data_IF_373877560298
#
_entry.id   IF_373877560298
#
_cell.length_a   1.000
_cell.length_b   1.000
_cell.length_c   1.000
_cell.angle_alpha   90.00
_cell.angle_beta   90.00
_cell.angle_gamma   90.00
#
_symmetry.space_group_name_H-M   'P 1'
#
loop_
_entity.id
_entity.type
_entity.pdbx_description
1 polymer ?
#
# COMPACT_ATOMS: atom_id res chain seq x y z
N UNK A 1 -26.37 23.43 3.07
CA UNK A 1 -25.25 22.29 2.21
C UNK A 1 -24.65 22.18 3.28
N UNK A 2 -24.25 20.48 3.97
CA UNK A 2 -23.56 19.96 4.40
C UNK A 2 -21.95 19.91 3.42
N UNK A 3 -20.79 20.69 3.82
CA UNK A 3 -19.78 20.13 3.25
C UNK A 3 -19.15 18.55 2.71
N UNK A 4 -18.81 18.19 1.45
CA UNK A 4 -18.29 16.91 1.06
C UNK A 4 -17.27 16.53 2.32
N UNK A 5 -17.25 14.99 2.55
CA UNK A 5 -16.86 15.03 3.52
C UNK A 5 -15.24 14.57 2.82
N UNK A 6 -14.20 15.13 2.48
CA UNK A 6 -13.07 15.46 2.25
C UNK A 6 -11.96 14.72 3.27
N UNK A 7 -11.23 13.89 3.23
CA UNK A 7 -10.35 13.45 4.15
C UNK A 7 -9.39 14.87 3.75
N UNK A 8 -9.02 15.48 5.21
CA UNK A 8 -8.12 16.54 5.28
C UNK A 8 -7.43 15.87 7.19
N UNK A 9 -6.44 16.34 6.48
CA UNK A 9 -4.82 15.90 7.34
C UNK A 9 -3.43 16.53 7.01
N UNK A 10 -2.97 17.05 8.49
CA UNK A 10 -1.49 17.88 8.60
C UNK A 10 -0.85 17.05 8.46
N UNK A 11 0.76 17.09 7.64
CA UNK A 11 1.80 16.42 7.39
C UNK A 11 3.12 17.70 7.46
N UNK A 12 4.31 17.14 8.49
CA UNK A 12 5.39 18.52 8.37
C UNK A 12 4.96 19.78 7.56
N UNK A 13 3.93 19.90 8.59
CA UNK A 13 2.91 21.61 8.41
C UNK A 13 2.30 22.01 6.73
N UNK A 14 2.42 20.66 6.41
CA UNK A 14 1.24 20.71 4.92
C UNK A 14 0.80 20.38 5.23
N UNK A 15 -0.84 21.20 4.57
CA UNK A 15 -1.89 20.42 4.50
C UNK A 15 -2.60 19.72 3.02
N UNK A 16 -3.02 18.35 3.43
CA UNK A 16 -3.29 17.55 2.47
C UNK A 16 -4.39 17.25 2.45
N UNK A 17 -5.19 16.90 1.72
CA UNK A 17 -6.32 16.07 1.57
C UNK A 17 -6.61 15.00 0.51
N UNK A 18 -7.69 14.54 0.16
CA UNK A 18 -8.26 13.29 -0.28
C UNK A 18 -9.66 13.73 -0.92
N UNK A 19 -9.84 14.27 -2.09
CA UNK A 19 -11.27 14.66 -2.75
C UNK A 19 -11.86 13.17 -2.68
N UNK A 20 -13.62 13.40 -3.06
CA UNK A 20 -14.28 12.56 -2.85
C UNK A 20 -14.50 11.92 -3.72
N UNK A 21 -15.08 10.64 -3.88
CA UNK A 21 -15.44 9.53 -5.12
C UNK A 21 -16.39 10.48 -6.19
N UNK A 22 -16.39 10.19 -7.56
CA UNK A 22 -15.74 9.32 -8.38
C UNK A 22 -14.35 9.74 -8.57
N UNK A 23 -13.92 11.30 -8.84
CA UNK A 23 -12.40 11.71 -8.94
C UNK A 23 -11.63 12.27 -7.55
N UNK A 24 -11.18 11.16 -7.18
CA UNK A 24 -10.24 11.14 -5.93
C UNK A 24 -8.95 11.33 -6.59
N UNK A 25 -8.47 12.47 -5.73
CA UNK A 25 -7.12 12.34 -6.17
C UNK A 25 -6.48 13.06 -4.72
N UNK A 26 -5.29 13.14 -4.54
CA UNK A 26 -4.65 14.09 -3.65
C UNK A 26 -4.03 15.33 -4.17
N UNK A 27 -4.50 16.31 -2.63
CA UNK A 27 -3.96 17.50 -3.10
C UNK A 27 -3.37 18.53 -1.31
N UNK A 28 -2.94 19.24 -2.09
CA UNK A 28 -1.66 20.54 -0.62
C UNK A 28 -2.75 21.65 -0.89
N UNK A 29 -2.73 22.05 0.24
CA UNK A 29 -3.01 23.75 -0.05
C UNK A 29 -1.85 23.83 -0.16
N UNK A 30 -1.50 25.01 -0.98
CA UNK A 30 -0.68 25.66 -1.59
C UNK A 30 -0.72 27.14 -1.17
N UNK A 31 -1.99 27.91 -0.55
CA UNK A 31 -1.97 28.84 -0.14
C UNK A 31 -3.22 28.40 0.25
N UNK A 32 -3.71 29.32 1.19
CA UNK A 32 -5.08 29.51 2.05
C UNK A 32 -6.36 29.39 0.72
N UNK A 33 -6.98 27.99 1.08
CA UNK A 33 -8.20 27.58 0.07
C UNK A 33 -7.57 26.83 -1.41
N UNK A 34 -6.89 27.26 -1.63
CA UNK A 34 -6.01 26.89 -3.19
C UNK A 34 -5.20 25.97 -2.75
N UNK A 35 -6.42 24.62 -3.52
CA UNK A 35 -5.60 23.12 -3.71
C UNK A 35 -4.89 22.93 -4.80
N UNK A 36 -3.79 22.36 -4.96
CA UNK A 36 -3.27 21.77 -6.35
C UNK A 36 -2.83 20.09 -6.14
N UNK A 37 -2.91 19.29 -7.57
CA UNK A 37 -2.80 17.94 -6.95
C UNK A 37 -1.30 17.85 -7.01
N UNK A 38 -1.20 16.57 -5.86
CA UNK A 38 0.38 16.26 -5.15
C UNK A 38 -0.09 14.98 -4.72
N UNK A 39 1.49 14.09 -4.95
CA UNK A 39 1.14 12.67 -4.49
C UNK A 39 1.98 13.10 -3.01
N UNK A 40 1.08 12.30 -1.96
CA UNK A 40 1.66 12.14 -0.87
C UNK A 40 2.59 10.87 -0.52
N UNK A 41 4.11 11.15 0.36
CA UNK A 41 4.48 9.94 0.49
C UNK A 41 4.36 9.26 1.43
N UNK A 42 4.92 7.75 1.65
CA UNK A 42 4.88 7.13 2.86
C UNK A 42 4.29 7.54 4.15
N UNK A 43 5.34 8.38 4.64
CA UNK A 43 5.48 9.47 5.65
C UNK A 43 4.23 10.37 6.17
N UNK A 44 3.04 11.05 5.09
CA UNK A 44 2.27 11.71 4.97
C UNK A 44 1.41 10.73 4.70
N UNK A 45 1.12 9.58 4.18
CA UNK A 45 0.11 8.52 3.97
C UNK A 45 -0.38 7.90 5.62
N UNK A 46 1.26 7.86 6.56
CA UNK A 46 0.86 7.08 7.94
C UNK A 46 0.44 8.23 8.99
N UNK A 47 1.16 9.43 8.81
CA UNK A 47 0.53 10.82 9.23
C UNK A 47 -1.11 10.92 9.03
N UNK A 48 -1.88 10.58 8.00
CA UNK A 48 -3.08 10.80 7.64
C UNK A 48 -4.13 9.70 8.55
N UNK A 49 -3.33 8.04 8.53
CA UNK A 49 -4.29 7.22 9.10
C UNK A 49 -3.89 7.54 10.31
N UNK A 50 -3.40 8.16 11.16
CA UNK A 50 -3.33 8.32 12.80
C UNK A 50 -4.34 9.82 12.77
N UNK A 51 -4.23 10.91 11.61
CA UNK A 51 -4.78 11.80 11.68
C UNK A 51 -6.53 11.90 11.46
N UNK A 52 -6.70 11.03 10.74
CA UNK A 52 -7.83 10.82 10.11
C UNK A 52 -9.01 10.01 11.10
N UNK A 53 -9.94 10.58 12.19
CA UNK A 53 -10.88 10.24 12.96
C UNK A 53 -11.58 8.82 12.00
N UNK A 54 -11.97 8.13 12.81
CA UNK A 54 -12.93 6.82 12.14
C UNK A 54 -13.99 7.47 11.82
N UNK A 55 -14.61 8.21 12.14
CA UNK A 55 -15.94 9.18 11.81
C UNK A 55 -16.03 9.90 10.47
N UNK A 56 -15.01 10.37 10.56
CA UNK A 56 -14.80 11.01 9.25
C UNK A 56 -14.10 9.61 8.06
N UNK A 57 -13.35 9.18 8.47
CA UNK A 57 -12.95 7.79 7.81
C UNK A 57 -14.48 7.02 6.71
N UNK A 58 -15.13 6.64 7.90
CA UNK A 58 -16.51 5.86 7.46
C UNK A 58 -17.19 6.64 6.71
N UNK A 59 -17.47 8.34 6.93
CA UNK A 59 -18.36 9.08 5.99
C UNK A 59 -17.73 9.43 4.73
N UNK A 60 -16.53 9.30 4.42
CA UNK A 60 -16.07 9.60 3.29
C UNK A 60 -16.17 8.07 2.39
N UNK A 61 -15.90 6.70 3.10
CA UNK A 61 -15.99 5.76 2.35
C UNK A 61 -17.39 5.28 1.53
N UNK A 62 -18.29 6.21 2.53
CA UNK A 62 -19.77 5.84 2.26
C UNK A 62 -20.09 5.70 0.57
N UNK A 63 -19.09 7.12 0.18
CA UNK A 63 -18.63 7.33 -1.50
C UNK A 63 -18.26 6.24 -2.07
N UNK A 64 -17.41 5.43 -2.04
CA UNK A 64 -16.47 4.57 -2.01
C UNK A 64 -17.02 3.24 -2.86
N UNK A 65 -16.91 2.56 -4.22
CA UNK A 65 -17.43 1.59 -4.76
C UNK A 65 -17.01 0.65 -4.01
N UNK A 66 -18.00 -0.27 -3.72
CA UNK A 66 -18.37 -1.50 -2.45
C UNK A 66 -16.89 -1.98 -2.53
N UNK A 67 -16.59 -2.53 -4.07
CA UNK A 67 -14.62 -3.52 -4.02
C UNK A 67 -13.73 -2.63 -3.23
N UNK A 68 -13.70 -1.56 -3.78
CA UNK A 68 -12.65 -0.41 -2.89
C UNK A 68 -13.25 -0.37 -1.34
N UNK A 69 -14.21 -0.32 -1.40
CA UNK A 69 -14.37 0.07 0.96
C UNK A 69 -14.19 -1.83 1.15
N UNK A 70 -14.42 -2.51 0.65
CA UNK A 70 -14.30 -4.09 1.16
C UNK A 70 -12.80 -4.16 0.98
N UNK A 71 -12.18 -4.02 0.18
CA UNK A 71 -10.52 -4.02 0.33
C UNK A 71 -9.95 -3.24 1.43
N UNK A 72 -9.87 -1.83 0.67
CA UNK A 72 -9.78 -1.22 1.78
C UNK A 72 -9.70 -1.64 3.32
N UNK A 73 -11.27 -1.74 4.08
CA UNK A 73 -11.78 -2.15 4.95
C UNK A 73 -10.49 -3.46 5.98
N UNK A 74 -10.36 -3.88 5.18
CA UNK A 74 -9.03 -4.62 5.71
C UNK A 74 -7.79 -4.42 6.41
N UNK A 75 -7.83 -2.77 6.27
CA UNK A 75 -6.54 -1.83 6.34
C UNK A 75 -6.82 -1.10 7.95
N UNK A 76 -5.95 -1.41 9.02
CA UNK A 76 -6.48 -0.25 10.08
C UNK A 76 -5.08 0.83 10.25
N UNK A 77 -3.80 0.47 10.07
CA UNK A 77 -2.88 1.58 10.40
C UNK A 77 -2.46 1.76 8.43
N UNK A 78 -2.26 1.13 7.76
CA UNK A 78 -2.16 1.44 6.43
C UNK A 78 -3.23 1.63 5.19
N UNK A 79 -4.68 1.97 6.13
CA UNK A 79 -5.73 2.14 5.10
C UNK A 79 -5.29 3.29 4.11
N UNK A 80 -4.46 4.52 4.47
CA UNK A 80 -4.60 5.33 3.81
C UNK A 80 -3.47 4.91 2.20
N UNK A 81 -2.77 4.42 2.84
CA UNK A 81 -1.77 3.76 1.70
C UNK A 81 -2.79 2.67 0.97
N UNK A 82 -3.08 1.53 1.64
CA UNK A 82 -4.16 1.15 0.70
C UNK A 82 -5.47 2.04 -0.04
N UNK A 83 -5.75 3.15 0.00
CA UNK A 83 -6.62 4.05 -0.37
C UNK A 83 -5.77 4.37 -1.58
N UNK A 84 -4.50 4.84 -1.36
CA UNK A 84 -3.87 5.64 -2.86
C UNK A 84 -3.34 4.48 -3.74
N UNK A 85 -3.24 3.38 -3.28
CA UNK A 85 -2.65 1.98 -4.08
C UNK A 85 -4.38 1.97 -4.88
N UNK A 86 -4.95 1.80 -4.23
CA UNK A 86 -6.33 1.35 -5.05
C UNK A 86 -7.27 2.13 -5.84
N UNK A 87 -6.51 3.62 -5.99
CA UNK A 87 -6.80 5.26 -6.56
C UNK A 87 -5.38 4.87 -7.62
N UNK A 88 -4.66 4.40 -7.39
CA UNK A 88 -3.21 5.10 -8.31
C UNK A 88 -3.19 3.35 -9.33
N UNK A 89 -3.29 2.50 -8.81
CA UNK A 89 -3.40 1.30 -9.73
C UNK A 89 -4.85 0.21 -9.69
N UNK A 90 -6.02 1.17 -10.36
CA UNK A 90 -7.08 0.36 -10.41
C UNK A 90 -6.96 -0.98 -11.27
N UNK A 91 -6.47 -1.52 -11.37
CA UNK A 91 -6.26 -2.37 -12.78
C UNK A 91 -5.80 -3.60 -12.09
N UNK A 92 -4.93 -3.41 -10.77
CA UNK A 92 -4.20 -4.71 -9.57
C UNK A 92 -5.06 -4.83 -8.70
N UNK A 93 -6.73 -4.67 -8.97
CA UNK A 93 -7.72 -4.88 -8.02
C UNK A 93 -7.79 -5.97 -7.28
N UNK A 94 -7.78 -6.85 -8.43
CA UNK A 94 -8.09 -8.13 -8.20
C UNK A 94 -6.63 -8.93 -7.79
N UNK A 95 -5.67 -8.83 -8.05
CA UNK A 95 -4.77 -9.12 -7.32
C UNK A 95 -4.38 -8.87 -5.84
N UNK A 96 -4.85 -7.07 -5.54
CA UNK A 96 -4.68 -7.11 -4.05
C UNK A 96 -5.38 -7.59 -3.61
N UNK A 97 -6.47 -7.71 -3.85
CA UNK A 97 -7.80 -8.67 -3.08
C UNK A 97 -7.31 -10.11 -2.59
N UNK A 98 -6.55 -10.63 -3.58
CA UNK A 98 -6.14 -12.05 -3.56
C UNK A 98 -4.66 -12.33 -2.54
N UNK A 99 -3.81 -11.05 -2.40
CA UNK A 99 -2.42 -11.11 -1.65
C UNK A 99 -2.52 -9.76 -1.63
N UNK A 100 -3.04 -9.06 -0.26
CA UNK A 100 -3.47 -7.83 0.19
C UNK A 100 -2.32 -7.12 0.91
N UNK A 101 -0.92 -7.83 1.17
CA UNK A 101 0.29 -7.63 1.85
C UNK A 101 0.83 -6.86 0.70
N UNK A 102 0.70 -7.42 -0.75
CA UNK A 102 1.53 -6.61 -1.72
C UNK A 102 0.87 -5.00 -1.91
N UNK A 103 0.08 -4.29 -1.32
CA UNK A 103 -0.77 -3.25 -1.14
C UNK A 103 0.73 -2.16 -0.19
N UNK A 104 1.58 -3.08 0.59
CA UNK A 104 2.56 -2.09 1.52
C UNK A 104 3.66 -1.97 0.65
N UNK A 105 4.05 -3.24 -0.12
CA UNK A 105 5.26 -2.75 -1.18
C UNK A 105 5.09 -1.90 -2.04
N UNK A 106 3.78 -2.09 -2.88
CA UNK A 106 3.42 -0.69 -3.99
C UNK A 106 3.57 0.48 -3.14
N UNK A 107 2.82 0.51 -2.06
CA UNK A 107 3.16 1.59 -1.35
C UNK A 107 4.11 2.40 -0.85
N UNK A 108 5.34 1.75 -0.25
CA UNK A 108 6.33 1.93 -0.34
C UNK A 108 7.42 1.50 -1.98
N UNK A 109 7.21 1.68 -2.88
CA UNK A 109 7.61 1.72 -4.19
C UNK A 109 8.66 2.61 -4.26
N UNK A 110 8.39 3.93 -3.81
CA UNK A 110 9.84 5.04 -3.97
C UNK A 110 11.06 4.58 -3.02
N UNK A 111 10.90 4.13 -1.99
CA UNK A 111 11.83 3.95 -1.00
C UNK A 111 12.58 2.42 -1.67
N UNK A 112 11.99 1.46 -2.23
CA UNK A 112 11.93 0.03 -2.00
C UNK A 112 12.73 0.35 -3.05
N UNK A 113 13.15 1.11 -4.12
CA UNK A 113 13.13 1.30 -5.58
C UNK A 113 14.66 2.53 -5.42
N UNK A 114 14.36 3.09 -4.57
CA UNK A 114 15.47 4.00 -4.32
C UNK A 114 15.13 5.50 -5.09
N UNK A 115 13.93 5.28 -5.57
CA UNK A 115 13.70 6.72 -6.45
C UNK A 115 13.36 8.11 -5.77
N UNK A 116 13.48 9.08 -6.21
CA UNK A 116 13.12 10.39 -5.88
C UNK A 116 11.85 10.87 -5.81
N UNK A 117 10.76 10.43 -6.35
CA UNK A 117 9.37 10.07 -6.48
C UNK A 117 8.72 9.35 -6.49
N UNK A 118 7.40 9.33 -6.61
CA UNK A 118 6.06 8.18 -7.29
C UNK A 118 6.74 7.68 -8.70
N UNK A 119 6.25 6.63 -8.88
CA UNK A 119 6.41 5.89 -10.05
C UNK A 119 4.76 5.20 -10.25
N UNK A 120 3.87 5.93 -9.71
CA UNK A 120 2.89 5.12 -10.12
C UNK A 120 2.21 4.50 -11.58
N UNK A 121 2.55 5.75 -12.99
CA UNK A 121 2.66 5.20 -14.05
C UNK A 121 2.76 4.25 -14.89
N UNK A 122 4.24 4.04 -13.80
CA UNK A 122 5.24 3.21 -14.26
C UNK A 122 4.35 1.50 -13.54
N UNK A 123 4.52 2.06 -12.54
CA UNK A 123 3.61 0.48 -12.10
C UNK A 123 2.41 -0.19 -12.71
N UNK A 124 1.78 0.66 -13.21
CA UNK A 124 0.19 0.61 -13.71
C UNK A 124 0.79 0.09 -15.79
N UNK A 125 1.56 0.94 -16.06
CA UNK A 125 2.22 0.09 -17.16
C UNK A 125 3.08 -1.34 -17.51
N UNK A 126 3.61 -1.63 -16.55
CA UNK A 126 4.16 -2.73 -16.04
C UNK A 126 3.10 -3.35 -15.92
N UNK A 127 1.98 -3.79 -15.20
CA UNK A 127 1.10 -4.37 -14.79
C UNK A 127 0.36 -4.83 -16.21
N UNK A 128 0.07 -3.46 -16.71
CA UNK A 128 -0.52 -3.82 -18.27
C UNK A 128 0.39 -4.27 -19.12
N UNK A 129 1.47 -4.71 -19.39
CA UNK A 129 2.41 -5.53 -20.26
C UNK A 129 2.63 -6.94 -19.51
N UNK A 130 3.06 -7.02 -17.93
CA UNK A 130 3.63 -8.30 -17.87
C UNK A 130 2.99 -8.59 -16.82
N UNK A 131 1.37 -8.06 -16.53
CA UNK A 131 0.93 -8.73 -14.95
C UNK A 131 1.48 -8.47 -14.10
N UNK A 132 0.77 -9.38 -12.85
CA UNK A 132 1.45 -8.88 -11.54
C UNK A 132 3.21 -9.47 -11.23
N UNK A 133 2.89 -10.21 -12.12
CA UNK A 133 4.69 -10.98 -12.30
C UNK A 133 5.56 -10.37 -12.22
N UNK A 134 4.69 -8.76 -13.54
CA UNK A 134 5.81 -7.92 -14.13
C UNK A 134 5.84 -6.70 -12.89
N UNK A 135 5.26 -6.76 -11.94
CA UNK A 135 5.30 -5.87 -10.61
C UNK A 135 5.58 -6.88 -9.93
N UNK A 136 6.14 -7.41 -9.52
CA UNK A 136 7.07 -8.38 -8.46
C UNK A 136 8.05 -8.07 -9.00
N UNK A 137 8.59 -8.20 -9.93
CA UNK A 137 9.66 -7.80 -10.37
C UNK A 137 10.45 -6.58 -10.24
N UNK A 138 9.67 -5.54 -10.51
CA UNK A 138 10.07 -4.51 -10.84
C UNK A 138 9.64 -4.06 -9.07
N UNK A 139 8.68 -4.47 -8.38
CA UNK A 139 9.45 -4.31 -6.97
C UNK A 139 10.61 -4.91 -6.20
N UNK A 140 11.39 -5.41 -6.88
CA UNK A 140 12.52 -6.42 -6.77
C UNK A 140 12.34 -7.72 -6.21
N UNK A 141 11.02 -8.00 -6.25
CA UNK A 141 10.53 -9.71 -5.73
C UNK A 141 11.13 -10.75 -6.59
N UNK A 142 11.08 -11.76 -6.12
CA UNK A 142 10.95 -13.06 -7.14
C UNK A 142 9.76 -13.22 -7.97
N UNK A 143 9.67 -13.06 -9.60
CA UNK A 143 8.26 -12.89 -10.52
C UNK A 143 7.99 -14.52 -10.43
N UNK A 144 7.45 -15.25 -9.28
CA UNK A 144 7.15 -16.66 -8.70
C UNK A 144 5.87 -16.69 -8.14
N UNK A 145 5.16 -17.66 -8.88
CA UNK A 145 3.41 -18.21 -7.67
C UNK A 145 4.37 -18.16 -6.31
N UNK A 146 5.22 -18.85 -6.07
CA UNK A 146 5.54 -18.96 -5.03
C UNK A 146 5.96 -17.50 -3.72
N UNK A 147 6.15 -16.69 -4.42
CA UNK A 147 6.41 -15.29 -3.75
C UNK A 147 4.59 -14.80 -3.59
N UNK A 148 3.68 -15.18 -4.88
CA UNK A 148 2.70 -15.07 -4.45
C UNK A 148 1.72 -15.66 -3.26
N UNK A 149 2.38 -17.18 -3.39
CA UNK A 149 1.37 -17.75 -2.15
C UNK A 149 1.80 -17.23 -0.81
N UNK A 150 3.35 -16.80 -0.95
CA UNK A 150 3.54 -16.31 0.46
C UNK A 150 2.81 -15.04 0.61
N UNK A 151 2.56 -14.26 -0.14
CA UNK A 151 2.47 -12.39 0.01
C UNK A 151 0.58 -13.14 0.42
N UNK A 152 -0.40 -14.17 -0.53
CA UNK A 152 -1.60 -14.65 0.26
C UNK A 152 -1.49 -14.88 1.67
N UNK A 153 -0.98 -15.63 2.00
CA UNK A 153 -0.79 -16.70 3.30
C UNK A 153 -0.17 -15.61 4.63
N UNK A 154 0.10 -13.87 4.23
CA UNK A 154 0.06 -12.85 5.60
C UNK A 154 -0.86 -12.72 6.13
N UNK A 155 -1.35 -12.96 7.19
CA UNK A 155 -2.61 -13.42 8.09
C UNK A 155 -2.82 -11.60 8.42
N UNK A 156 -1.89 -10.45 8.46
CA UNK A 156 -2.16 -9.02 8.59
C UNK A 156 -1.80 -8.50 7.20
N UNK A 157 -2.85 -7.78 6.72
CA UNK A 157 -2.33 -6.85 4.90
C UNK A 157 -1.89 -5.44 5.74
N UNK A 158 -1.87 -5.10 7.13
CA UNK A 158 -0.94 -3.86 7.85
C UNK A 158 0.46 -4.39 7.74
N UNK A 159 1.20 -5.03 7.24
CA UNK A 159 2.92 -5.07 7.03
C UNK A 159 3.28 -4.40 7.40
N UNK A 160 4.13 -4.14 8.65
CA UNK A 160 4.91 -3.32 8.87
C UNK A 160 6.33 -2.90 7.95
N UNK A 161 6.14 -1.57 7.75
CA UNK A 161 7.32 -1.15 7.07
C UNK A 161 8.75 -1.78 6.91
N UNK A 162 9.16 -1.86 8.40
CA UNK A 162 10.86 -2.72 8.52
C UNK A 162 10.85 -3.79 8.44
N UNK A 163 9.44 -4.18 7.75
CA UNK A 163 9.86 -5.90 7.67
C UNK A 163 9.50 -6.02 5.83
N UNK A 164 9.45 -4.70 5.19
CA UNK A 164 9.30 -4.90 3.73
C UNK A 164 10.77 -5.37 3.14
N UNK A 165 11.96 -4.67 3.48
CA UNK A 165 13.19 -5.47 3.06
C UNK A 165 13.45 -6.28 3.29
N UNK A 166 13.73 -7.08 4.67
CA UNK A 166 13.97 -7.76 5.03
C UNK A 166 13.25 -9.43 4.73
N UNK A 167 11.80 -8.86 4.42
CA UNK A 167 11.03 -10.18 3.36
C UNK A 167 11.36 -9.72 1.89
N UNK A 168 11.51 -9.12 1.32
CA UNK A 168 12.21 -8.61 0.09
C UNK A 168 13.35 -9.66 -0.16
N UNK A 169 14.40 -8.95 0.87
CA UNK A 169 15.88 -10.33 0.57
C UNK A 169 15.16 -11.46 1.06
N UNK A 170 14.45 -11.95 1.88
CA UNK A 170 14.26 -13.48 2.51
C UNK A 170 13.27 -14.15 1.22
N UNK A 171 12.84 -13.51 0.19
CA UNK A 171 12.24 -14.43 -1.24
C UNK A 171 12.99 -14.46 -1.86
N UNK A 172 14.33 -13.79 -1.72
CA UNK A 172 14.98 -14.79 -3.18
C UNK A 172 16.17 -15.71 -2.06
N UNK A 173 15.71 -16.42 -1.34
CA UNK A 173 16.54 -17.65 -0.59
C UNK A 173 15.91 -18.08 -0.22
N UNK A 174 16.45 -19.53 -0.96
CA UNK A 174 15.92 -20.56 -1.25
C UNK A 174 15.21 -21.52 0.57
N UNK A 175 15.76 -21.43 1.50
CA UNK A 175 15.76 -22.00 2.75
C UNK A 175 14.66 -20.84 3.12
N UNK A 176 14.79 -19.65 3.50
CA UNK A 176 13.57 -19.02 3.78
C UNK A 176 12.69 -18.87 2.97
N UNK A 177 12.13 -18.85 1.71
CA UNK A 177 10.89 -18.76 0.94
C UNK A 177 10.53 -20.25 1.31
N UNK A 178 11.55 -21.26 1.41
CA UNK A 178 10.79 -22.99 2.06
C UNK A 178 9.89 -22.73 3.44
N UNK A 179 10.66 -22.19 3.87
CA UNK A 179 10.03 -22.01 5.43
C UNK A 179 8.83 -21.03 5.19
N UNK A 180 8.80 -19.83 4.63
CA UNK A 180 7.20 -19.11 4.51
C UNK A 180 6.63 -19.87 4.05
N UNK A 181 6.43 -20.49 2.97
CA UNK A 181 5.41 -21.66 2.11
C UNK A 181 5.18 -22.62 3.31
N UNK A 182 5.35 -23.32 3.72
CA UNK A 182 5.17 -24.46 4.47
C UNK A 182 4.45 -23.61 6.06
N UNK A 183 4.95 -22.56 5.99
CA UNK A 183 3.92 -21.67 7.26
C UNK A 183 2.07 -21.79 6.79
N UNK A 184 1.50 -22.49 7.65
CA UNK A 184 0.05 -22.59 7.77
C UNK A 184 -0.59 -21.41 7.97
N UNK A 185 -0.04 -19.88 8.39
CA UNK A 185 -0.56 -18.86 8.65
C UNK A 185 0.89 -17.46 8.86
N UNK A 186 1.03 -17.25 8.15
CA UNK A 186 2.23 -16.32 8.26
C UNK A 186 1.97 -14.91 9.12
N UNK A 187 1.91 -15.05 10.26
CA UNK A 187 1.97 -13.69 11.40
C UNK A 187 3.54 -12.90 11.67
N UNK A 188 3.16 -11.34 11.82
CA UNK A 188 4.49 -10.72 12.19
C UNK A 188 5.93 -11.49 12.77
N UNK A 189 5.53 -11.99 14.03
CA UNK A 189 6.43 -13.03 14.39
C UNK A 189 7.15 -14.19 13.78
N UNK A 190 6.57 -14.79 12.74
CA UNK A 190 6.91 -15.40 11.68
C UNK A 190 7.90 -14.91 10.48
N UNK A 191 7.31 -13.77 10.12
CA UNK A 191 8.03 -13.09 9.13
C UNK A 191 9.16 -12.87 9.16
N UNK A 192 9.19 -11.96 10.83
CA UNK A 192 10.38 -11.51 11.55
C UNK A 192 11.37 -12.94 11.39
N UNK A 193 10.92 -14.09 12.01
CA UNK A 193 11.68 -14.71 12.27
C UNK A 193 12.64 -15.37 10.92
N UNK A 194 11.53 -15.47 10.09
CA UNK A 194 12.26 -15.91 8.53
C UNK A 194 13.48 -14.79 8.11
N UNK A 195 12.88 -13.47 8.42
CA UNK A 195 13.63 -12.13 7.97
C UNK A 195 15.99 -12.57 8.95
N UNK A 196 15.42 -12.70 9.83
CA UNK A 196 16.58 -13.02 11.03
C UNK A 196 17.96 -13.29 10.32
N UNK A 197 17.86 -14.73 9.96
CA UNK A 197 18.86 -15.12 9.55
C UNK A 197 19.83 -14.43 8.36
N UNK A 198 19.68 -13.27 7.86
CA UNK A 198 19.87 -12.62 6.40
C UNK A 198 20.50 -11.38 7.14
N UNK A 199 20.24 -10.72 8.46
CA UNK A 199 20.81 -9.33 8.89
C UNK A 199 21.99 -9.55 9.78
N UNK A 200 22.73 -11.20 9.78
CA UNK A 200 24.29 -11.16 10.65
C UNK A 200 24.98 -11.91 9.64
#
# INVERSE_FOLDING_TARGET
MATPPELVWLHDGTRFRATLWPDVSFETETAPGRWEAAEPDEEALASAALGVGATQWRRYLEYAPVPVREFIGRFQLNRMAALAVAIKCPGLAGELAAAPALTAFLAAHRDLRGGGGPAWEEIEAVHERDGVFGVLQWLGLPASRQTLAVLRNIVDPDLPRQLLEPLRAALWEPAAVWALEHAPALTDEKLAAACQPLAA
#
